data_IF_236465711032
#
_entry.id   IF_236465711032
#
_cell.length_a   1.000
_cell.length_b   1.000
_cell.length_c   1.000
_cell.angle_alpha   90.00
_cell.angle_beta   90.00
_cell.angle_gamma   90.00
#
_symmetry.space_group_name_H-M   'P 1'
#
loop_
_entity.id
_entity.type
_entity.pdbx_description
1 polymer ?
#
# COMPACT_ATOMS: atom_id res chain seq x y z
N UNK A 1 1.12 -4.18 7.44
CA UNK A 1 0.29 -2.56 7.29
C UNK A 1 -0.21 -2.92 7.98
N UNK A 2 -1.22 -4.30 8.19
CA UNK A 2 -2.67 -4.19 9.10
C UNK A 2 -2.32 -4.00 10.38
N UNK A 3 -1.65 -4.40 11.38
CA UNK A 3 -0.53 -3.93 12.67
C UNK A 3 -0.94 -2.82 12.49
N UNK A 4 -0.42 -1.66 11.43
CA UNK A 4 -0.39 -0.36 11.54
C UNK A 4 -1.34 0.08 11.96
N UNK A 5 -2.93 -0.56 11.73
CA UNK A 5 -4.46 -0.26 12.11
C UNK A 5 -4.56 0.48 13.62
N UNK A 6 -4.16 -0.23 14.29
CA UNK A 6 -3.98 0.10 15.67
C UNK A 6 -4.03 1.51 16.23
N UNK A 7 -3.01 2.11 14.83
CA UNK A 7 -3.24 3.70 15.27
C UNK A 7 -4.53 4.32 15.12
N UNK A 8 -4.42 5.50 15.69
CA UNK A 8 -5.90 6.64 15.23
C UNK A 8 -6.15 7.23 14.32
N UNK A 9 -7.09 6.59 13.70
CA UNK A 9 -7.72 6.47 12.11
C UNK A 9 -7.13 7.88 11.13
N UNK A 10 -6.90 9.36 12.07
CA UNK A 10 -6.38 10.23 10.88
C UNK A 10 -4.33 10.02 10.62
N UNK A 11 -4.10 9.41 11.24
CA UNK A 11 -2.33 9.19 11.13
C UNK A 11 -2.28 7.60 9.95
N UNK A 12 -3.43 6.77 10.12
CA UNK A 12 -3.74 5.81 9.56
C UNK A 12 -3.89 6.20 7.77
N UNK A 13 -4.93 7.14 7.93
CA UNK A 13 -4.93 7.85 6.74
C UNK A 13 -3.54 8.47 5.96
N UNK A 14 -2.75 9.38 7.14
CA UNK A 14 -1.69 9.91 6.22
C UNK A 14 -1.19 8.46 6.14
N UNK A 15 -0.78 7.61 6.65
CA UNK A 15 0.43 6.20 6.55
C UNK A 15 -0.10 5.92 5.00
N UNK A 16 -1.37 5.62 4.81
CA UNK A 16 -2.01 4.65 3.73
C UNK A 16 -2.04 5.37 2.44
N UNK A 17 -2.11 6.78 2.75
CA UNK A 17 -2.75 7.29 1.36
C UNK A 17 -1.35 7.95 0.70
N UNK A 18 -0.45 8.55 1.54
CA UNK A 18 0.51 9.27 0.76
C UNK A 18 2.34 9.30 1.40
N UNK A 19 2.04 8.61 2.31
CA UNK A 19 3.69 8.68 2.95
C UNK A 19 4.31 7.71 2.77
N UNK A 20 4.09 6.55 4.14
CA UNK A 20 5.07 5.49 3.93
C UNK A 20 4.88 4.24 3.18
N UNK A 21 3.78 4.51 2.69
CA UNK A 21 3.38 3.22 1.89
C UNK A 21 3.95 3.54 0.33
N UNK A 22 4.08 4.72 0.20
CA UNK A 22 4.76 5.06 -1.10
C UNK A 22 6.55 4.97 -1.06
N UNK A 23 6.49 5.18 -0.29
CA UNK A 23 8.13 5.26 -0.37
C UNK A 23 8.94 4.10 -0.77
N UNK A 24 8.46 2.99 -0.69
CA UNK A 24 9.74 1.64 -1.23
C UNK A 24 9.21 1.87 -2.82
N UNK A 25 7.63 2.29 -2.81
CA UNK A 25 6.89 2.31 -4.02
C UNK A 25 8.02 3.35 -5.35
N UNK A 26 7.93 4.47 -4.57
CA UNK A 26 8.96 5.82 -4.81
C UNK A 26 10.09 5.45 -5.20
N UNK A 27 10.87 4.26 -4.25
CA UNK A 27 12.20 3.96 -4.76
C UNK A 27 12.28 3.24 -5.66
N UNK A 28 11.51 2.18 -5.68
CA UNK A 28 11.80 1.11 -7.20
C UNK A 28 11.65 2.41 -8.69
N UNK A 29 10.16 3.03 -8.37
CA UNK A 29 9.97 4.02 -9.60
C UNK A 29 11.50 5.02 -9.87
N UNK A 30 12.11 5.24 -9.00
CA UNK A 30 13.18 6.12 -8.95
C UNK A 30 14.45 5.31 -9.55
N UNK A 31 14.65 3.84 -9.10
CA UNK A 31 15.43 2.86 -9.83
C UNK A 31 15.15 2.31 -10.82
N UNK A 32 14.34 2.72 -11.62
CA UNK A 32 13.74 2.15 -13.56
C UNK A 32 14.53 2.90 -14.28
N UNK A 33 15.36 4.18 -14.15
CA UNK A 33 15.63 4.68 -14.98
C UNK A 33 16.97 4.51 -15.21
N UNK A 34 17.65 4.44 -13.90
CA UNK A 34 19.14 3.96 -13.50
C UNK A 34 19.37 2.53 -13.95
N UNK A 35 18.69 1.93 -14.54
CA UNK A 35 18.64 0.30 -14.92
C UNK A 35 19.38 0.80 -16.75
N UNK A 36 19.19 1.89 -17.15
CA UNK A 36 19.34 2.22 -18.61
C UNK A 36 20.84 2.93 -18.52
N UNK A 37 21.86 1.48 -18.82
CA UNK A 37 22.75 2.45 -19.11
C UNK A 37 23.33 2.00 -20.57
N UNK A 38 22.68 3.45 -20.89
CA UNK A 38 22.86 3.61 -22.64
C UNK A 38 22.22 2.27 -23.81
N UNK A 39 21.25 2.71 -24.44
CA UNK A 39 21.02 1.71 -25.66
C UNK A 39 20.62 0.60 -25.73
N UNK A 40 21.49 -0.22 -24.42
CA UNK A 40 21.19 -1.67 -24.75
C UNK A 40 21.13 -2.16 -23.36
N UNK A 41 20.18 -2.67 -22.69
CA UNK A 41 19.93 -3.69 -21.61
C UNK A 41 20.92 -4.21 -21.14
N UNK A 42 20.87 -3.89 -19.63
CA UNK A 42 22.38 -4.28 -18.87
C UNK A 42 21.72 -5.68 -18.72
N UNK A 43 22.88 -6.68 -19.95
CA UNK A 43 22.96 -7.98 -19.42
C UNK A 43 22.81 -8.63 -17.95
N UNK A 44 21.83 -9.58 -18.21
CA UNK A 44 21.14 -10.35 -16.85
C UNK A 44 20.16 -9.09 -16.19
N UNK A 45 19.82 -8.16 -16.48
CA UNK A 45 18.63 -7.39 -16.03
C UNK A 45 17.16 -7.50 -17.01
N UNK A 46 17.33 -8.35 -17.87
CA UNK A 46 16.08 -8.86 -19.08
C UNK A 46 14.74 -8.98 -18.10
N UNK A 47 15.11 -10.34 -17.09
CA UNK A 47 14.01 -10.71 -16.58
C UNK A 47 13.76 -9.56 -15.04
N UNK A 48 14.21 -8.55 -15.01
CA UNK A 48 13.97 -8.03 -13.56
C UNK A 48 12.47 -7.35 -13.67
N UNK A 49 11.95 -7.24 -14.82
CA UNK A 49 11.02 -6.55 -15.16
C UNK A 49 9.84 -7.22 -14.84
N UNK A 50 9.72 -8.78 -15.65
CA UNK A 50 9.21 -9.51 -15.41
C UNK A 50 8.97 -9.85 -13.89
N UNK A 51 9.97 -9.70 -13.30
CA UNK A 51 9.87 -10.72 -11.70
C UNK A 51 8.99 -9.64 -10.90
N UNK A 52 9.59 -8.16 -10.81
CA UNK A 52 8.66 -7.04 -10.34
C UNK A 52 7.23 -7.21 -10.49
N UNK A 53 6.87 -6.67 -12.12
CA UNK A 53 5.23 -7.51 -12.38
C UNK A 53 4.66 -8.61 -11.90
N UNK A 54 5.55 -10.01 -11.65
CA UNK A 54 4.76 -10.61 -11.06
C UNK A 54 4.39 -10.70 -9.77
N UNK A 55 5.32 -10.18 -8.79
CA UNK A 55 5.60 -9.86 -7.25
C UNK A 55 4.64 -8.71 -6.92
N UNK A 56 4.38 -7.64 -7.99
CA UNK A 56 3.02 -7.12 -8.12
C UNK A 56 1.46 -7.45 -7.87
N UNK A 57 1.65 -8.73 -9.23
CA UNK A 57 0.65 -8.81 -9.70
C UNK A 57 -0.04 -9.78 -8.90
N UNK A 58 0.86 -11.20 -8.09
CA UNK A 58 0.57 -11.58 -7.18
C UNK A 58 -0.16 -11.62 -5.99
N UNK A 59 1.01 -10.35 -5.35
CA UNK A 59 0.70 -9.47 -4.19
C UNK A 59 -0.71 -8.71 -4.41
N UNK A 60 -0.97 -7.92 -5.08
CA UNK A 60 -2.29 -7.13 -5.66
C UNK A 60 -3.80 -8.70 -5.50
N UNK A 61 -3.09 -9.72 -6.07
CA UNK A 61 -4.39 -10.34 -6.11
C UNK A 61 -4.63 -11.27 -4.48
N UNK A 62 -3.27 -11.69 -4.05
CA UNK A 62 -3.23 -11.70 -2.44
C UNK A 62 -4.19 -10.80 -1.32
N UNK A 63 -3.55 -9.74 -1.76
CA UNK A 63 -4.26 -8.34 -0.75
C UNK A 63 -6.16 -8.69 -1.67
N UNK A 64 -6.09 -8.36 -2.44
CA UNK A 64 -7.56 -8.51 -2.53
C UNK A 64 -8.54 -9.56 -2.50
N UNK A 65 -7.97 -10.88 -1.95
CA UNK A 65 -8.54 -12.21 -1.12
C UNK A 65 -9.19 -12.15 -0.08
N UNK A 66 -7.76 -11.44 0.65
CA UNK A 66 -7.86 -11.04 2.34
C UNK A 66 -8.53 -10.08 2.62
N UNK A 67 -8.95 -9.12 1.72
CA UNK A 67 -9.55 -7.92 1.94
C UNK A 67 -11.16 -8.58 1.63
N UNK A 68 -11.46 -9.28 0.94
CA UNK A 68 -12.53 -10.13 0.97
C UNK A 68 -13.46 -10.69 2.35
N UNK A 69 -12.63 -10.99 3.16
CA UNK A 69 -12.95 -11.82 4.55
C UNK A 69 -12.83 -10.62 5.48
N UNK A 70 -12.24 -9.28 5.25
CA UNK A 70 -11.88 -8.46 6.52
C UNK A 70 -13.38 -8.04 7.22
N UNK A 71 -13.57 -8.11 8.32
CA UNK A 71 -14.83 -7.46 8.88
C UNK A 71 -14.54 -5.98 9.69
N UNK A 72 -13.23 -5.94 10.05
CA UNK A 72 -12.66 -4.37 10.21
C UNK A 72 -12.17 -3.43 8.92
N UNK A 73 -13.09 -2.25 8.99
CA UNK A 73 -13.56 -1.29 7.77
C UNK A 73 -11.95 -0.55 7.86
N UNK A 74 -10.87 -0.64 8.48
CA UNK A 74 -9.59 0.31 8.37
C UNK A 74 -8.90 -0.81 8.12
N UNK A 75 -9.13 -2.54 8.43
CA UNK A 75 -8.33 -3.55 7.46
C UNK A 75 -8.65 -3.72 6.11
N UNK A 76 -9.69 -3.49 5.68
CA UNK A 76 -10.01 -3.62 4.39
C UNK A 76 -9.68 -2.80 3.98
N UNK A 77 -9.77 -1.41 4.44
CA UNK A 77 -8.81 -0.17 3.38
C UNK A 77 -7.60 -0.33 3.35
N UNK A 78 -6.86 -1.00 4.43
CA UNK A 78 -5.33 -1.36 4.30
C UNK A 78 -5.26 -2.76 3.44
N UNK A 79 -5.84 -3.43 3.42
CA UNK A 79 -5.58 -4.51 2.27
C UNK A 79 -5.71 -3.98 0.78
N UNK A 80 -6.91 -3.03 0.62
CA UNK A 80 -6.92 -2.39 -0.40
C UNK A 80 -5.83 -1.57 -0.86
N UNK A 81 -5.21 -0.97 0.06
CA UNK A 81 -4.05 0.07 -0.20
C UNK A 81 -3.03 -0.92 -0.69
N UNK A 82 -2.75 -2.27 0.28
CA UNK A 82 -1.62 -3.51 -0.05
C UNK A 82 -1.77 -3.29 -2.00
N UNK A 83 -3.12 -4.04 -2.34
CA UNK A 83 -3.50 -4.11 -3.57
C UNK A 83 -3.15 -3.23 -4.38
N UNK A 84 -3.98 -1.92 -4.36
CA UNK A 84 -3.17 -0.69 -5.19
C UNK A 84 -2.04 -0.33 -5.66
N UNK A 85 -1.38 -0.56 -4.18
CA UNK A 85 0.27 -0.24 -4.42
C UNK A 85 0.77 -1.14 -5.72
N UNK A 86 0.26 -2.67 -4.90
CA UNK A 86 0.42 -3.51 -6.03
C UNK A 86 0.59 -3.90 -7.95
N UNK A 87 -0.91 -3.11 -8.52
CA UNK A 87 -0.98 -2.44 -9.54
C UNK A 87 0.18 -1.43 -9.72
N UNK A 88 0.40 -0.60 -9.42
CA UNK A 88 1.47 0.05 -9.25
C UNK A 88 2.53 -0.95 -9.55
N UNK A 89 3.25 -1.36 -8.66
CA UNK A 89 4.70 -2.40 -8.99
C UNK A 89 4.26 -3.43 -10.59
N UNK A 90 3.34 -3.86 -10.48
CA UNK A 90 3.11 -4.67 -11.71
C UNK A 90 3.37 -3.58 -12.98
N UNK A 91 2.69 -2.37 -12.80
CA UNK A 91 2.85 -1.18 -14.35
C UNK A 91 4.25 -0.88 -14.07
N UNK A 92 5.53 -0.63 -12.69
CA UNK A 92 6.46 -0.27 -12.99
C UNK A 92 7.21 -1.59 -13.70
N UNK A 93 7.03 -2.85 -13.32
CA UNK A 93 7.59 -4.15 -13.87
C UNK A 93 7.63 -3.99 -15.19
N UNK A 94 5.91 -4.10 -15.80
CA UNK A 94 6.12 -4.00 -16.86
C UNK A 94 6.44 -2.57 -18.12
N UNK A 95 6.96 -1.15 -17.52
CA UNK A 95 7.94 -0.16 -17.94
C UNK A 95 9.38 -0.73 -17.88
N UNK A 96 9.86 -1.80 -16.72
CA UNK A 96 11.14 -1.90 -16.90
C UNK A 96 11.67 -2.67 -17.81
N UNK A 97 10.29 -3.88 -18.03
CA UNK A 97 10.61 -5.03 -18.92
C UNK A 97 10.12 -4.17 -20.22
N UNK A 98 9.34 -3.42 -21.25
CA UNK A 98 9.27 -2.66 -22.29
C UNK A 98 10.86 -1.88 -22.45
N UNK A 99 11.19 -1.45 -21.55
CA UNK A 99 12.50 -0.54 -21.30
C UNK A 99 13.28 -1.21 -21.99
N UNK A 100 13.87 -2.02 -21.27
CA UNK A 100 15.02 -3.15 -22.24
C UNK A 100 14.88 -4.02 -23.11
N UNK A 101 13.46 -3.89 -23.78
CA UNK A 101 13.23 -4.37 -25.22
C UNK A 101 12.86 -3.34 -26.14
N UNK A 102 13.49 -2.06 -25.90
CA UNK A 102 13.65 -1.35 -26.86
C UNK A 102 12.25 -0.19 -26.98
N UNK A 103 11.03 -0.81 -26.18
CA UNK A 103 10.06 -0.19 -26.54
C UNK A 103 9.37 0.91 -25.53
N UNK A 104 10.84 1.97 -25.58
CA UNK A 104 10.50 3.20 -24.84
C UNK A 104 9.06 3.73 -24.49
N UNK A 105 8.35 4.29 -25.85
CA UNK A 105 7.11 4.55 -25.78
C UNK A 105 5.79 4.26 -24.94
N UNK A 106 5.95 2.76 -24.93
CA UNK A 106 4.81 1.91 -24.10
C UNK A 106 5.64 1.69 -22.73
N UNK A 107 6.93 1.92 -22.87
CA UNK A 107 7.83 1.91 -21.02
C UNK A 107 7.21 3.49 -20.18
N UNK A 108 7.61 4.38 -21.10
CA UNK A 108 6.85 5.67 -20.69
C UNK A 108 5.28 6.33 -20.38
N UNK A 109 4.76 5.11 -21.04
CA UNK A 109 2.99 5.36 -21.06
C UNK A 109 2.60 4.71 -19.89
N UNK A 110 3.13 3.51 -19.65
CA UNK A 110 2.71 2.54 -17.97
C UNK A 110 3.59 3.10 -17.09
N UNK A 111 4.75 3.46 -17.54
CA UNK A 111 5.41 4.64 -15.98
C UNK A 111 4.32 5.46 -15.45
N UNK A 112 4.19 6.65 -16.14
CA UNK A 112 3.47 7.76 -16.67
C UNK A 112 2.09 7.27 -15.53
N UNK A 113 1.26 6.06 -16.21
CA UNK A 113 -0.10 5.94 -15.94
C UNK A 113 0.49 4.94 -14.24
N UNK A 114 1.09 4.41 -14.44
CA UNK A 114 1.88 4.09 -12.83
C UNK A 114 1.59 5.00 -11.73
N UNK A 115 2.42 6.22 -11.82
CA UNK A 115 2.80 7.40 -11.05
C UNK A 115 1.33 8.12 -10.66
N UNK A 116 0.64 8.24 -12.00
CA UNK A 116 -0.67 8.87 -11.91
C UNK A 116 -1.78 8.24 -11.08
N UNK A 117 -1.32 6.64 -10.95
CA UNK A 117 -2.28 5.87 -10.34
C UNK A 117 -1.85 6.08 -8.43
N UNK A 118 -0.41 6.46 -8.43
CA UNK A 118 0.18 6.84 -7.44
C UNK A 118 -0.87 8.04 -6.67
N UNK A 119 -0.82 9.32 -7.60
CA UNK A 119 -1.74 10.26 -7.39
C UNK A 119 -3.34 10.24 -6.88
N UNK A 120 -4.15 9.24 -7.84
CA UNK A 120 -5.47 9.09 -7.63
C UNK A 120 -5.72 8.19 -6.42
N UNK A 121 -4.79 7.16 -6.01
CA UNK A 121 -4.75 6.35 -4.82
C UNK A 121 -4.43 7.37 -3.26
N UNK A 122 -3.58 8.23 -3.32
CA UNK A 122 -3.33 9.21 -2.75
C UNK A 122 -4.66 9.88 -1.99
N UNK A 123 -5.49 10.72 -3.21
CA UNK A 123 -6.08 11.02 -2.88
C UNK A 123 -7.36 10.09 -2.13
N UNK A 124 -8.03 9.53 -2.97
CA UNK A 124 -9.03 8.04 -2.79
C UNK A 124 -8.63 7.63 -0.94
N UNK A 125 -7.54 7.03 -1.44
CA UNK A 125 -7.15 6.78 0.36
C UNK A 125 -7.52 7.83 1.30
N UNK A 126 -7.08 8.65 1.14
CA UNK A 126 -7.20 9.58 2.30
C UNK A 126 -8.67 9.91 2.64
N UNK A 127 -9.13 10.45 1.61
CA UNK A 127 -10.90 10.43 1.64
C UNK A 127 -11.41 9.15 2.02
N UNK A 128 -11.37 7.90 1.77
CA UNK A 128 -11.99 6.98 2.35
C UNK A 128 -11.79 6.64 3.62
N UNK A 129 -10.08 7.08 4.47
CA UNK A 129 -9.61 6.36 5.72
C UNK A 129 -10.56 7.40 6.69
N UNK A 130 -10.18 9.12 6.37
CA UNK A 130 -11.23 9.80 6.90
C UNK A 130 -12.36 9.61 6.97
N UNK A 131 -13.11 9.09 6.07
CA UNK A 131 -14.45 9.15 6.14
C UNK A 131 -14.71 8.01 7.38
N UNK A 132 -13.94 6.46 7.17
CA UNK A 132 -13.98 5.47 8.07
C UNK A 132 -13.95 5.87 9.65
N UNK A 133 -13.09 7.16 9.54
CA UNK A 133 -12.63 7.91 10.70
C UNK A 133 -13.59 8.55 11.18
N UNK A 134 -14.51 9.13 10.65
CA UNK A 134 -15.84 9.51 11.09
C UNK A 134 -16.93 8.37 11.15
N UNK A 135 -16.77 7.35 10.68
CA UNK A 135 -17.70 5.96 11.39
C UNK A 135 -17.64 5.75 12.31
N UNK A 136 -16.07 5.79 12.45
CA UNK A 136 -15.99 4.78 13.65
C UNK A 136 -16.17 5.98 15.05
N UNK A 137 -15.57 7.29 14.77
CA UNK A 137 -15.98 7.90 15.83
C UNK A 137 -17.57 8.55 16.15
N UNK A 138 -18.42 8.55 15.63
CA UNK A 138 -19.95 8.58 15.50
C UNK A 138 -20.31 7.63 16.62
N UNK A 139 -19.49 6.51 15.63
CA UNK A 139 -20.77 5.19 15.97
C UNK A 139 -19.62 5.20 18.21
N UNK A 140 -17.98 4.98 17.80
CA UNK A 140 -17.56 5.37 19.14
C UNK A 140 -18.70 6.21 20.46
N UNK A 141 -18.68 7.56 19.94
CA UNK A 141 -19.77 8.36 20.97
C UNK A 141 -20.92 7.80 20.86
N UNK A 142 -21.68 7.72 19.97
CA UNK A 142 -22.71 6.97 20.50
C UNK A 142 -23.06 5.52 21.67
N UNK A 143 -21.71 5.05 21.38
CA UNK A 143 -21.56 3.57 22.50
C UNK A 143 -21.49 3.78 23.47
N UNK A 144 -20.53 5.21 23.86
CA UNK A 144 -20.28 5.86 25.30
C UNK A 144 -21.47 6.49 25.78
N UNK A 145 -22.34 7.32 25.28
CA UNK A 145 -23.52 8.00 25.41
C UNK A 145 -24.46 6.86 26.54
N UNK A 146 -25.08 5.51 25.44
CA UNK A 146 -25.38 5.17 25.68
C UNK A 146 -25.15 3.68 27.06
N UNK A 147 -23.84 4.28 27.26
CA UNK A 147 -23.30 2.92 28.63
C UNK A 147 -23.18 4.00 29.87
N UNK A 148 -22.19 5.62 29.64
CA UNK A 148 -22.41 6.06 30.78
C UNK A 148 -23.70 6.50 31.60
N UNK A 149 -24.90 5.95 31.83
CA UNK A 149 -25.87 5.42 32.60
C UNK A 149 -26.06 4.34 33.33
N UNK A 150 -25.55 3.35 33.33
CA UNK A 150 -25.40 2.42 34.32
C UNK A 150 -24.18 1.76 34.51
N UNK A 151 -23.68 2.24 36.07
CA UNK A 151 -22.14 1.31 36.36
C UNK A 151 -22.45 -0.37 36.52
N UNK A 152 -21.32 -0.56 36.30
CA UNK A 152 -20.48 -1.90 36.61
C UNK A 152 -21.19 -3.01 36.06
N UNK A 153 -20.83 -3.27 34.45
CA UNK A 153 -21.38 -4.25 33.80
C UNK A 153 -19.92 -4.85 32.83
N UNK A 154 -19.35 -5.63 32.52
CA UNK A 154 -18.66 -6.33 31.46
C UNK A 154 -19.45 -6.04 30.40
N UNK A 155 -19.79 -4.78 29.39
CA UNK A 155 -20.56 -4.54 28.39
C UNK A 155 -19.52 -5.75 27.55
N UNK A 156 -20.12 -6.62 26.55
CA UNK A 156 -19.57 -7.43 25.39
C UNK A 156 -18.93 -6.39 24.17
N UNK A 157 -17.06 -6.95 24.51
CA UNK A 157 -16.28 -6.09 23.50
C UNK A 157 -17.21 -5.57 22.71
N UNK A 158 -17.75 -4.38 22.46
CA UNK A 158 -18.15 -3.72 21.29
C UNK A 158 -17.02 -3.33 20.05
N UNK A 159 -16.86 -3.65 19.37
CA UNK A 159 -16.04 -2.78 18.15
C UNK A 159 -16.51 -2.03 17.28
N UNK A 160 -16.12 -0.81 17.56
CA UNK A 160 -16.65 0.07 16.78
C UNK A 160 -16.27 -0.14 15.22
N UNK A 161 -15.06 -0.42 14.88
CA UNK A 161 -14.40 -1.06 13.75
C UNK A 161 -15.01 -1.94 13.12
N UNK A 162 -15.81 -2.96 13.61
CA UNK A 162 -16.38 -3.81 13.31
C UNK A 162 -17.70 -3.84 12.08
N UNK A 163 -17.73 -3.66 10.86
CA UNK A 163 -18.71 -3.54 10.12
C UNK A 163 -20.29 -4.78 10.02
N UNK A 164 -20.03 -5.94 11.24
CA UNK A 164 -21.09 -6.50 11.62
C UNK A 164 -21.99 -6.02 12.45
N UNK A 165 -21.33 -5.32 12.95
CA UNK A 165 -22.19 -3.87 14.01
C UNK A 165 -22.68 -3.06 13.61
N UNK A 166 -22.54 -2.65 12.54
CA UNK A 166 -23.02 -1.52 12.03
C UNK A 166 -23.74 -2.03 10.77
N UNK A 167 -24.70 -1.06 9.76
CA UNK A 167 -25.64 -0.83 9.05
C UNK A 167 -26.94 0.13 8.72
N UNK A 168 -27.06 0.76 7.85
CA UNK A 168 -28.36 1.62 7.70
C UNK A 168 -27.70 3.01 8.48
N UNK A 169 -26.41 3.34 8.12
CA UNK A 169 -25.36 4.33 8.36
C UNK A 169 -25.70 5.36 7.42
N UNK A 170 -26.22 5.19 5.75
CA UNK A 170 -26.37 5.86 4.80
C UNK A 170 -27.53 7.00 5.08
N UNK A 171 -28.49 7.01 6.06
CA UNK A 171 -29.48 7.92 6.30
C UNK A 171 -29.04 8.82 7.50
N UNK A 172 -28.42 8.25 8.68
CA UNK A 172 -27.55 9.02 9.84
C UNK A 172 -26.51 9.67 9.17
N UNK A 173 -25.60 9.18 8.17
CA UNK A 173 -24.21 10.05 8.40
C UNK A 173 -24.37 10.42 6.24
N UNK A 174 -24.93 10.99 5.61
CA UNK A 174 -24.94 11.41 4.43
C UNK A 174 -24.15 11.73 3.54
N UNK A 175 -23.41 12.79 4.32
CA UNK A 175 -21.93 13.32 3.68
C UNK A 175 -20.68 12.22 3.76
N UNK A 176 -20.51 11.38 4.76
CA UNK A 176 -19.48 10.59 4.86
C UNK A 176 -20.01 9.22 4.34
N UNK A 177 -21.16 8.88 4.03
CA UNK A 177 -21.98 7.81 3.04
C UNK A 177 -21.39 7.73 1.63
N UNK A 178 -21.72 9.21 1.08
CA UNK A 178 -21.65 9.90 -0.14
C UNK A 178 -19.85 9.59 -0.56
N UNK A 179 -19.16 10.32 0.34
CA UNK A 179 -17.67 10.50 0.20
C UNK A 179 -17.30 9.26 0.24
N UNK A 180 -17.40 7.67 1.12
CA UNK A 180 -16.96 6.80 0.91
C UNK A 180 -17.43 5.88 -0.16
N UNK A 181 -18.56 6.17 -0.70
CA UNK A 181 -18.73 5.77 -1.85
C UNK A 181 -18.20 6.28 -3.59
N UNK A 182 -17.68 7.51 -3.40
CA UNK A 182 -17.19 7.85 -4.40
C UNK A 182 -15.38 8.05 -4.14
N UNK A 183 -15.11 7.44 -2.97
CA UNK A 183 -13.64 7.06 -2.96
C UNK A 183 -13.61 5.40 -3.12
N UNK A 184 -14.65 4.50 -3.11
CA UNK A 184 -15.04 3.36 -3.00
C UNK A 184 -14.96 3.52 -5.05
N UNK A 185 -15.63 3.96 -5.51
CA UNK A 185 -15.59 3.97 -6.85
C UNK A 185 -14.52 4.47 -7.99
N UNK A 186 -13.92 4.90 -7.06
CA UNK A 186 -12.36 5.76 -7.55
C UNK A 186 -11.68 4.36 -7.47
N UNK A 187 -11.53 3.52 -5.98
CA UNK A 187 -10.62 2.71 -6.35
C UNK A 187 -10.74 1.67 -7.11
N UNK A 188 -12.32 1.62 -7.27
CA UNK A 188 -12.70 0.42 -8.27
C UNK A 188 -12.34 0.80 -9.77
N UNK A 189 -12.09 1.81 -10.29
CA UNK A 189 -12.04 2.31 -11.30
C UNK A 189 -12.82 2.27 -12.09
N UNK A 190 -14.17 3.12 -11.62
CA UNK A 190 -15.97 3.73 -12.66
C UNK A 190 -14.85 4.29 -13.43
N UNK A 191 -15.95 4.06 -14.67
CA UNK A 191 -15.37 4.82 -15.20
C UNK A 191 -15.74 6.65 -15.45
N UNK A 192 -15.13 7.65 -15.97
CA UNK A 192 -15.19 9.02 -16.00
C UNK A 192 -14.98 9.31 -14.09
N UNK A 193 -14.32 8.44 -13.22
CA UNK A 193 -14.69 8.38 -11.64
C UNK A 193 -12.46 8.00 -11.80
N UNK A 194 -12.09 9.25 -10.73
CA UNK A 194 -10.28 9.28 -10.67
C UNK A 194 -9.90 8.86 -11.13
N UNK A 195 -9.93 7.26 -9.81
CA UNK A 195 -8.71 5.90 -10.25
C UNK A 195 -8.70 5.49 -11.78
N UNK A 196 -9.84 5.76 -12.36
CA UNK A 196 -10.23 4.67 -14.31
C UNK A 196 -9.02 5.19 -14.67
N UNK A 197 -9.22 6.55 -14.98
CA UNK A 197 -8.13 7.18 -16.19
C UNK A 197 -6.18 6.83 -15.71
N UNK A 198 -6.25 6.47 -14.76
CA UNK A 198 -4.69 5.55 -14.40
C UNK A 198 -4.59 4.50 -14.36
N UNK A 199 -5.85 3.47 -13.77
CA UNK A 199 -5.25 1.94 -13.46
C UNK A 199 -5.56 1.36 -14.97
N UNK A 200 -6.43 1.86 -15.81
CA UNK A 200 -6.26 1.55 -17.43
C UNK A 200 -5.33 1.60 -18.07
N UNK A 201 -4.58 2.17 -18.00
CA UNK A 201 -3.38 2.29 -18.54
C UNK A 201 -2.48 1.44 -18.08
N UNK A 202 -2.28 1.33 -16.82
CA UNK A 202 -1.27 0.30 -16.51
C UNK A 202 -1.67 -1.59 -16.74
N UNK A 203 -3.34 -1.69 -16.62
CA UNK A 203 -3.85 -2.74 -17.30
C UNK A 203 -3.36 -2.63 -18.50
N UNK A 204 -4.29 -2.12 -19.11
CA UNK A 204 -3.64 -2.13 -20.89
C UNK A 204 -2.50 -2.38 -21.37
N UNK A 205 -1.57 -1.19 -20.96
CA UNK A 205 0.28 -1.69 -21.63
C UNK A 205 0.65 -3.07 -20.67
N UNK A 206 0.07 -3.34 -19.60
CA UNK A 206 0.75 -4.90 -19.00
C UNK A 206 -0.13 -6.36 -19.85
N UNK A 207 -1.19 -5.64 -20.43
CA UNK A 207 -1.91 -6.49 -21.55
C UNK A 207 -1.17 -6.41 -22.97
N UNK A 208 -0.49 -5.30 -23.30
CA UNK A 208 0.13 -5.06 -24.48
C UNK A 208 1.12 -6.45 -24.48
N UNK A 209 2.20 -5.83 -23.43
CA UNK A 209 3.36 -6.60 -22.93
C UNK A 209 3.23 -8.10 -23.49
N UNK A 210 1.68 -8.82 -22.77
CA UNK A 210 1.38 -10.50 -23.11
C UNK A 210 1.13 -10.57 -24.06
N UNK A 211 0.23 -9.94 -24.93
CA UNK A 211 -0.13 -9.92 -26.60
C UNK A 211 0.67 -9.67 -27.48
N UNK A 212 1.88 -9.37 -27.47
CA UNK A 212 2.66 -8.57 -28.80
C UNK A 212 3.83 -9.16 -28.72
N UNK A 213 4.40 -9.25 -27.21
CA UNK A 213 6.10 -9.22 -26.86
C UNK A 213 6.51 -10.58 -26.20
N UNK A 214 5.59 -10.85 -25.11
CA UNK A 214 6.00 -11.99 -23.90
C UNK A 214 5.11 -12.44 -23.35
N UNK A 215 4.94 -14.06 -23.54
CA UNK A 215 3.68 -14.59 -23.11
C UNK A 215 3.62 -15.05 -21.57
N UNK A 216 5.18 -14.70 -21.36
CA UNK A 216 5.16 -14.83 -19.37
C UNK A 216 4.33 -13.53 -18.89
N UNK A 217 4.08 -12.60 -19.68
CA UNK A 217 3.40 -11.40 -18.88
C UNK A 217 1.82 -11.58 -19.05
N UNK A 218 1.84 -12.97 -19.22
CA UNK A 218 -0.14 -13.17 -19.26
C UNK A 218 0.04 -13.43 -17.92
N UNK A 219 0.85 -13.78 -17.22
CA UNK A 219 0.56 -14.15 -15.42
C UNK A 219 0.21 -12.98 -15.02
N UNK A 220 1.26 -11.77 -15.21
CA UNK A 220 0.82 -10.15 -14.54
C UNK A 220 -0.67 -9.97 -14.64
N UNK A 221 -0.74 -9.72 -16.21
CA UNK A 221 -1.66 -9.15 -16.91
C UNK A 221 -3.21 -10.06 -16.52
N UNK A 222 -3.18 -11.37 -16.28
CA UNK A 222 -4.40 -12.08 -15.83
C UNK A 222 -4.78 -11.73 -14.06
N UNK A 223 -3.46 -11.47 -13.54
CA UNK A 223 -3.68 -11.71 -11.97
C UNK A 223 -4.26 -9.81 -12.00
N UNK A 224 -3.75 -8.77 -12.30
CA UNK A 224 -4.50 -7.31 -11.92
C UNK A 224 -5.43 -7.46 -13.33
N UNK A 225 -6.28 -8.18 -13.68
CA UNK A 225 -7.53 -8.19 -14.04
C UNK A 225 -8.33 -8.75 -13.42
N UNK A 226 -8.15 -9.67 -12.63
CA UNK A 226 -8.75 -10.43 -11.90
C UNK A 226 -9.19 -9.85 -10.53
N UNK A 227 -8.10 -9.27 -10.31
CA UNK A 227 -7.41 -7.91 -8.94
C UNK A 227 -9.06 -6.74 -9.14
N UNK A 228 -8.88 -6.91 -10.70
CA UNK A 228 -9.63 -5.24 -10.59
C UNK A 228 -11.36 -6.22 -10.48
N UNK A 229 -11.76 -7.04 -10.60
CA UNK A 229 -13.01 -7.54 -10.80
C UNK A 229 -13.25 -7.51 -8.99
N UNK A 230 -12.12 -8.23 -8.39
CA UNK A 230 -12.42 -8.49 -6.83
C UNK A 230 -11.86 -7.12 -6.20
N UNK A 231 -11.54 -6.28 -6.31
CA UNK A 231 -11.49 -4.62 -6.04
C UNK A 231 -13.08 -4.12 -6.23
N UNK A 232 -13.89 -4.38 -7.11
CA UNK A 232 -15.35 -4.03 -7.46
C UNK A 232 -16.40 -4.62 -5.98
N UNK A 233 -15.87 -6.31 -6.17
CA UNK A 233 -16.58 -6.76 -4.71
C UNK A 233 -16.00 -5.90 -3.33
N UNK A 234 -14.83 -6.37 -2.94
CA UNK A 234 -14.93 -5.76 -1.65
C UNK A 234 -14.98 -4.86 -1.31
N UNK A 235 -14.90 -3.87 -2.10
CA UNK A 235 -15.14 -2.03 -1.92
C UNK A 235 -16.71 -1.75 -1.93
N UNK A 236 -16.95 -2.74 -2.63
CA UNK A 236 -18.71 -2.46 -2.62
C UNK A 236 -19.31 -3.10 -1.39
N UNK A 237 -18.85 -4.10 -1.11
CA UNK A 237 -19.34 -5.22 0.43
C UNK A 237 -18.95 -3.95 1.44
N UNK A 238 -17.65 -3.94 1.57
CA UNK A 238 -17.69 -2.92 3.06
C UNK A 238 -18.33 -1.68 2.38
N UNK A 239 -18.83 -0.94 1.68
CA UNK A 239 -19.78 0.25 1.61
C UNK A 239 -21.52 -0.47 2.03
N UNK A 240 -21.64 -1.50 1.51
CA UNK A 240 -23.15 -2.18 1.73
C UNK A 240 -23.28 -2.19 2.94
N UNK A 241 -22.14 -2.87 4.08
CA UNK A 241 -22.10 -3.68 5.26
C UNK A 241 -22.34 -2.52 6.24
N UNK A 242 -21.20 -1.08 5.67
CA UNK A 242 -21.67 0.07 6.99
C UNK A 242 -23.21 0.47 6.85
N UNK A 243 -22.97 0.93 5.42
CA UNK A 243 -24.29 2.26 5.11
C UNK A 243 -25.64 1.47 4.65
N UNK A 244 -25.68 0.28 3.95
CA UNK A 244 -26.97 -0.26 3.26
C UNK A 244 -27.76 -1.16 4.87
N UNK A 245 -29.30 -1.48 4.51
CA UNK A 245 -29.93 -1.97 5.33
C UNK A 245 -30.45 -1.17 6.66
N UNK A 246 -30.63 -2.17 7.48
CA UNK A 246 -31.37 -1.33 9.13
C UNK A 246 -29.92 -2.02 10.16
N UNK A 247 -29.92 -0.94 10.82
CA UNK A 247 -28.85 -0.68 12.13
C UNK A 247 -28.94 -2.46 12.68
N UNK A 248 -27.85 -2.69 13.16
CA UNK A 248 -27.56 -4.19 13.67
C UNK A 248 -27.14 -4.02 14.80
N UNK A 249 -26.91 -2.74 15.32
CA UNK A 249 -27.05 -2.62 16.94
C UNK A 249 -27.48 -1.46 17.62
N UNK A 250 -27.85 -1.81 18.83
CA UNK A 250 -28.92 -0.29 19.71
C UNK A 250 -27.62 0.50 19.40
N UNK A 251 -26.42 0.71 19.53
CA UNK A 251 -25.41 1.77 19.46
C UNK A 251 -25.76 2.49 17.86
N UNK A 252 -25.78 1.96 16.93
CA UNK A 252 -26.33 2.37 15.47
C UNK A 252 -27.08 3.19 15.15
N UNK A 253 -28.35 3.19 16.26
CA UNK A 253 -29.72 3.79 15.56
C UNK A 253 -29.54 5.11 16.49
N UNK A 254 -28.70 5.27 17.40
CA UNK A 254 -28.42 6.43 18.18
C UNK A 254 -27.00 7.46 17.59
N UNK A 255 -26.49 7.36 16.38
CA UNK A 255 -25.43 7.50 15.59
C UNK A 255 -26.06 8.85 14.64
N UNK A 256 -25.32 9.88 14.70
CA UNK A 256 -25.55 11.33 14.22
C UNK A 256 -24.45 12.03 13.47
N UNK A 257 -24.45 12.18 12.67
CA UNK A 257 -23.73 13.01 11.68
C UNK A 257 -23.33 14.47 12.10
N UNK A 258 -22.99 14.91 13.50
CA UNK A 258 -22.48 16.41 14.00
C UNK A 258 -21.14 16.80 13.49
N UNK A 259 -20.81 16.52 13.23
CA UNK A 259 -19.30 17.39 13.55
C UNK A 259 -18.83 18.01 12.18
N UNK A 260 -19.15 19.00 12.08
CA UNK A 260 -19.00 19.96 10.65
C UNK A 260 -17.40 20.19 10.22
N UNK A 261 -16.71 20.15 10.68
CA UNK A 261 -14.96 19.44 10.49
C UNK A 261 -14.75 18.64 10.45
N UNK A 262 -15.15 17.86 10.26
CA UNK A 262 -15.10 16.53 9.66
C UNK A 262 -15.58 16.50 8.56
N UNK A 263 -17.01 16.70 8.63
CA UNK A 263 -17.51 16.96 6.75
C UNK A 263 -16.68 17.55 5.91
N UNK A 264 -16.10 18.94 6.04
CA UNK A 264 -16.09 19.74 5.08
C UNK A 264 -14.49 18.84 4.88
N UNK A 265 -13.32 18.77 4.74
CA UNK A 265 -12.59 17.72 4.65
C UNK A 265 -13.03 16.86 3.78
N UNK A 266 -14.28 16.15 4.20
CA UNK A 266 -14.50 14.97 3.61
C UNK A 266 -15.28 15.15 2.00
N UNK A 267 -15.85 16.65 1.91
CA UNK A 267 -16.53 17.35 0.96
C UNK A 267 -15.31 17.68 0.40
N UNK A 268 -14.57 18.31 0.32
CA UNK A 268 -13.87 18.78 -0.66
C UNK A 268 -12.57 17.70 -1.08
N UNK A 269 -12.39 16.81 -0.13
CA UNK A 269 -11.73 15.42 -0.76
C UNK A 269 -12.69 14.77 -2.09
N UNK A 270 -14.01 14.52 -1.41
CA UNK A 270 -14.99 14.04 -2.45
C UNK A 270 -15.18 14.13 -3.74
N UNK A 271 -15.05 16.06 -3.62
CA UNK A 271 -15.11 16.63 -5.53
C UNK A 271 -13.13 16.47 -5.87
N UNK A 272 -12.43 16.21 -4.99
CA UNK A 272 -11.31 16.37 -5.53
C UNK A 272 -11.34 14.90 -6.56
N UNK A 273 -11.59 13.84 -5.43
CA UNK A 273 -11.61 12.60 -5.86
C UNK A 273 -12.46 11.73 -6.93
N UNK A 274 -13.64 12.63 -7.07
CA UNK A 274 -14.29 12.61 -8.46
C UNK A 274 -13.85 13.22 -9.75
N UNK A 275 -13.56 13.83 -9.56
CA UNK A 275 -13.58 14.81 -10.55
C UNK A 275 -11.88 15.26 -11.09
N UNK A 276 -10.95 15.07 -10.10
CA UNK A 276 -9.58 15.66 -10.02
C UNK A 276 -8.75 14.75 -11.06
N UNK A 277 -9.32 13.09 -10.86
CA UNK A 277 -8.13 12.34 -11.71
C UNK A 277 -8.80 12.89 -12.93
N UNK A 278 -9.82 13.18 -13.26
CA UNK A 278 -10.73 13.38 -14.84
C UNK A 278 -9.77 14.66 -15.47
N UNK A 279 -9.78 15.74 -14.32
CA UNK A 279 -9.10 17.05 -14.48
C UNK A 279 -7.52 17.36 -14.82
N UNK A 280 -6.87 16.35 -13.98
CA UNK A 280 -5.88 16.13 -14.25
C UNK A 280 -5.33 15.36 -15.74
N UNK A 281 -5.99 14.30 -15.73
CA UNK A 281 -5.79 13.47 -17.07
C UNK A 281 -5.63 14.74 -18.14
N UNK A 282 -7.24 15.14 -18.17
CA UNK A 282 -6.98 16.03 -19.49
C UNK A 282 -5.89 17.37 -19.19
N UNK A 283 -5.34 17.75 -18.37
CA UNK A 283 -4.77 18.99 -18.24
C UNK A 283 -3.07 18.02 -18.56
N UNK A 284 -2.76 16.95 -19.18
CA UNK A 284 -2.01 15.70 -19.46
C UNK A 284 -0.84 15.63 -18.72
N UNK A 285 -1.09 15.19 -17.22
CA UNK A 285 -0.42 15.02 -15.82
C UNK A 285 0.21 13.57 -16.79
N UNK A 286 -0.58 12.55 -17.77
CA UNK A 286 0.12 11.18 -18.01
C UNK A 286 1.17 11.92 -18.42
N UNK A 287 0.78 12.71 -19.57
CA UNK A 287 2.10 12.90 -20.58
C UNK A 287 3.33 13.61 -19.81
N UNK A 288 3.11 14.34 -19.06
CA UNK A 288 4.17 14.75 -18.18
C UNK A 288 4.83 14.13 -17.35
N UNK A 289 4.07 12.75 -16.57
CA UNK A 289 4.74 12.00 -15.61
C UNK A 289 5.86 10.70 -16.95
N UNK A 290 5.01 10.76 -18.07
CA UNK A 290 5.72 10.14 -18.95
C UNK A 290 7.09 10.67 -19.45
N UNK A 291 6.96 11.81 -19.59
CA UNK A 291 8.07 13.05 -20.39
C UNK A 291 9.65 12.69 -19.17
N UNK A 292 8.85 12.70 -17.83
CA UNK A 292 9.92 12.46 -16.91
C UNK A 292 10.63 11.32 -16.65
N UNK A 293 10.25 10.57 -17.44
CA UNK A 293 11.23 9.22 -18.24
C UNK A 293 11.89 9.04 -19.17
N UNK A 294 10.82 9.76 -20.27
CA UNK A 294 12.04 10.29 -21.77
C UNK A 294 13.46 11.52 -21.10
N UNK A 295 14.01 10.57 -21.11
CA UNK A 295 15.35 11.27 -21.36
C UNK A 295 16.05 11.71 -22.93
N UNK A 296 15.30 10.98 -23.41
CA UNK A 296 15.71 11.01 -25.46
C UNK A 296 14.82 12.29 -26.01
N UNK A 297 14.09 13.37 -25.02
CA UNK A 297 13.36 14.08 -25.49
C UNK A 297 12.17 13.49 -27.12
N UNK A 298 11.69 12.21 -27.35
CA UNK A 298 11.58 11.86 -28.07
C UNK A 298 10.11 12.07 -27.83
N UNK A 299 9.33 12.12 -26.57
CA UNK A 299 8.01 12.09 -26.31
C UNK A 299 7.70 13.71 -26.91
N UNK A 300 7.01 13.78 -27.87
CA UNK A 300 6.49 15.42 -28.37
C UNK A 300 4.86 15.37 -27.52
N UNK A 301 5.09 16.62 -26.59
CA UNK A 301 3.80 16.37 -25.81
C UNK A 301 3.30 17.35 -26.92
N UNK A 302 1.96 16.71 -27.26
CA UNK A 302 0.83 17.00 -28.52
C UNK A 302 0.81 18.31 -27.95
N UNK A 303 0.79 19.18 -28.55
CA UNK A 303 -0.14 21.04 -28.49
C UNK A 303 -1.33 20.32 -29.37
N UNK A 304 -2.25 19.93 -28.49
CA UNK A 304 -3.84 19.75 -29.16
C UNK A 304 -4.31 20.61 -28.29
N UNK A 305 -5.65 21.22 -28.89
CA UNK A 305 -6.81 21.90 -28.28
C UNK A 305 -7.42 20.59 -26.75
N UNK A 306 -7.53 21.26 -25.68
CA UNK A 306 -8.28 20.50 -25.00
C UNK A 306 -9.59 19.78 -25.35
N UNK A 307 -10.31 20.08 -26.03
CA UNK A 307 -11.47 19.05 -26.90
C UNK A 307 -10.78 18.01 -27.56
N UNK A 308 -9.59 17.93 -28.66
CA UNK A 308 -9.02 17.21 -28.91
C UNK A 308 -8.06 16.07 -27.69
N UNK A 309 -7.98 16.76 -26.72
CA UNK A 309 -7.00 15.94 -25.61
C UNK A 309 -8.35 15.07 -25.10
N UNK A 310 -9.34 15.73 -25.25
CA UNK A 310 -10.53 14.44 -24.09
C UNK A 310 -10.92 13.94 -25.10
N UNK A 311 -11.13 14.14 -26.69
CA UNK A 311 -11.30 12.94 -27.43
C UNK A 311 -10.31 11.80 -27.11
N UNK A 312 -9.19 12.21 -27.61
CA UNK A 312 -7.88 11.22 -27.38
C UNK A 312 -8.15 10.59 -26.18
N UNK A 313 -8.24 11.06 -25.22
CA UNK A 313 -8.07 10.10 -24.61
C UNK A 313 -9.41 9.35 -23.66
N UNK A 314 -10.54 9.45 -24.04
CA UNK A 314 -11.48 8.92 -24.26
C UNK A 314 -11.63 7.69 -25.21
N UNK A 315 -10.95 8.30 -26.53
CA UNK A 315 -10.95 7.14 -27.61
C UNK A 315 -9.80 6.22 -27.04
N UNK A 316 -8.99 6.53 -26.43
CA UNK A 316 -8.09 5.52 -25.98
C UNK A 316 -8.34 4.42 -24.90
N UNK A 317 -9.12 5.03 -23.91
CA UNK A 317 -9.61 4.38 -22.42
C UNK A 317 -10.62 3.30 -22.84
N UNK A 318 -11.49 3.77 -24.34
CA UNK A 318 -12.97 3.34 -24.66
C UNK A 318 -12.83 2.76 -25.84
N UNK A 319 -11.81 2.77 -26.48
CA UNK A 319 -11.87 2.44 -28.03
C UNK A 319 -10.81 2.43 -28.57
N UNK A 320 -9.57 1.69 -27.80
CA UNK A 320 -8.47 1.33 -28.62
C UNK A 320 -8.24 0.96 -29.78
N UNK A 321 -7.02 1.01 -30.58
CA UNK A 321 -6.79 1.19 -31.42
C UNK A 321 -7.04 -0.52 -31.77
N UNK A 322 -6.38 -1.29 -31.17
CA UNK A 322 -6.39 -2.51 -30.82
C UNK A 322 -7.03 -3.40 -30.33
N UNK A 323 -8.34 -4.46 -31.49
CA UNK A 323 -9.20 -4.73 -31.07
C UNK A 323 -9.22 -5.49 -29.84
N UNK A 324 -8.16 -6.56 -29.43
CA UNK A 324 -7.66 -7.46 -28.51
C UNK A 324 -8.10 -6.07 -26.81
N UNK A 325 -6.95 -5.34 -26.84
CA UNK A 325 -7.05 -4.05 -25.88
C UNK A 325 -8.60 -3.51 -25.96
N UNK A 326 -9.41 -3.06 -26.62
CA UNK A 326 -10.28 -3.31 -26.45
C UNK A 326 -11.67 -3.72 -25.48
N UNK A 327 -10.95 -5.74 -25.87
CA UNK A 327 -12.10 -6.86 -25.29
C UNK A 327 -11.83 -6.50 -24.10
N UNK A 328 -10.19 -6.35 -23.67
CA UNK A 328 -9.56 -6.57 -22.21
C UNK A 328 -10.39 -5.15 -20.94
N UNK A 329 -10.06 -3.58 -22.10
CA UNK A 329 -11.25 -2.87 -20.92
C UNK A 329 -12.45 -2.81 -20.78
N UNK A 330 -13.25 -2.98 -21.71
CA UNK A 330 -14.71 -3.69 -22.06
C UNK A 330 -14.90 -5.15 -20.20
N UNK A 331 -13.92 -5.72 -20.77
CA UNK A 331 -13.55 -7.24 -19.46
C UNK A 331 -13.04 -6.43 -18.05
N UNK A 332 -12.69 -5.60 -18.10
CA UNK A 332 -12.34 -5.17 -16.73
C UNK A 332 -13.01 -4.11 -16.14
N UNK A 333 -14.05 -3.16 -17.08
CA UNK A 333 -14.84 -2.53 -16.75
C UNK A 333 -15.77 -3.46 -16.31
N UNK A 334 -16.90 -4.72 -16.86
CA UNK A 334 -17.55 -5.39 -16.56
C UNK A 334 -17.11 -6.38 -15.24
N UNK A 335 -16.34 -6.62 -14.83
CA UNK A 335 -15.57 -7.56 -13.90
C UNK A 335 -15.74 -6.94 -12.73
N UNK A 336 -15.43 -5.02 -12.76
CA UNK A 336 -14.99 -4.17 -11.56
C UNK A 336 -16.09 -3.60 -11.36
N UNK A 337 -16.93 -3.02 -12.46
CA UNK A 337 -18.07 -1.74 -12.14
C UNK A 337 -19.21 -2.73 -12.53
N UNK A 338 -19.40 -3.68 -12.91
CA UNK A 338 -20.86 -4.26 -12.52
C UNK A 338 -20.81 -5.91 -11.97
N UNK A 339 -20.05 -7.13 -12.33
CA UNK A 339 -20.08 -8.02 -11.34
C UNK A 339 -19.42 -8.04 -10.22
N UNK A 340 -18.66 -7.64 -9.92
CA UNK A 340 -18.11 -7.14 -8.36
C UNK A 340 -19.08 -6.29 -7.13
N UNK A 341 -20.04 -5.54 -7.65
CA UNK A 341 -20.54 -4.28 -7.08
C UNK A 341 -21.99 -5.47 -7.11
N UNK A 342 -22.54 -6.27 -7.74
CA UNK A 342 -23.72 -6.99 -7.76
C UNK A 342 -23.91 -7.90 -6.75
N UNK A 343 -22.50 -8.47 -7.04
CA UNK A 343 -22.40 -9.87 -6.40
C UNK A 343 -22.42 -9.07 -4.88
N UNK A 344 -21.68 -8.14 -4.14
CA UNK A 344 -21.66 -7.46 -3.26
C UNK A 344 -23.20 -7.13 -2.57
N UNK A 345 -23.86 -6.47 -3.61
CA UNK A 345 -25.19 -5.93 -3.33
C UNK A 345 -25.75 -7.58 -3.00
N UNK A 346 -25.93 -8.72 -3.73
CA UNK A 346 -26.80 -10.16 -3.42
C UNK A 346 -26.66 -10.33 -2.02
N UNK A 347 -25.23 -10.42 -1.21
CA UNK A 347 -24.37 -10.67 -0.30
C UNK A 347 -25.19 -9.80 0.72
N UNK A 348 -24.60 -8.45 0.91
CA UNK A 348 -24.48 -7.82 1.92
C UNK A 348 -25.41 -6.63 1.55
N UNK A 349 -26.46 -6.42 0.85
CA UNK A 349 -27.30 -5.38 0.44
C UNK A 349 -28.68 -5.39 0.97
N UNK A 350 -29.08 -4.16 1.46
CA UNK A 350 -30.30 -4.61 2.07
C UNK A 350 -31.20 -2.81 2.00
N UNK A 351 -32.54 -2.99 1.58
CA UNK A 351 -33.42 -1.87 1.88
C UNK A 351 -32.80 -0.44 3.28
N UNK A 352 -33.26 0.63 2.79
CA UNK A 352 -32.98 1.91 3.78
C UNK A 352 -34.19 1.64 4.70
N UNK A 353 -34.50 2.23 6.45
CA UNK A 353 -35.65 2.33 6.43
C UNK A 353 -36.75 3.58 6.14
N UNK A 354 -37.29 3.11 5.95
CA UNK A 354 -39.04 3.69 5.46
C UNK A 354 -39.06 5.05 6.19
N UNK A 355 -38.48 6.30 5.88
CA UNK A 355 -38.62 7.77 6.37
C UNK A 355 -37.23 8.48 6.43
N UNK A 356 -36.18 8.13 6.45
CA UNK A 356 -35.12 8.32 6.68
C UNK A 356 -34.37 9.07 5.22
N UNK A 357 -33.88 10.38 5.36
CA UNK A 357 -33.28 11.14 4.17
C UNK A 357 -31.82 10.77 4.06
N UNK A 358 -31.60 9.87 3.10
CA UNK A 358 -30.25 10.10 2.54
C UNK A 358 -29.78 11.06 0.95
N UNK A 359 -28.70 11.29 0.35
CA UNK A 359 -28.77 12.03 -0.80
C UNK A 359 -29.23 11.20 -1.86
N UNK A 360 -29.57 11.58 -2.70
CA UNK A 360 -30.62 11.22 -3.85
C UNK A 360 -30.07 10.06 -4.72
N UNK A 361 -28.79 9.88 -4.34
CA UNK A 361 -28.02 9.19 -5.47
C UNK A 361 -27.81 8.00 -4.64
N UNK A 362 -27.19 7.93 -3.25
CA UNK A 362 -27.26 6.94 -2.17
C UNK A 362 -28.72 6.02 -1.88
N UNK A 363 -29.98 6.64 -1.88
CA UNK A 363 -31.02 6.16 -2.04
C UNK A 363 -31.08 5.62 -2.95
N UNK A 364 -30.84 5.95 -4.33
CA UNK A 364 -30.89 5.29 -5.70
C UNK A 364 -30.22 3.91 -5.43
N UNK A 365 -29.22 4.02 -4.77
CA UNK A 365 -28.05 3.07 -4.96
C UNK A 365 -28.43 1.96 -4.49
N UNK A 366 -29.35 2.41 -2.61
CA UNK A 366 -29.32 1.47 -1.64
C UNK A 366 -30.92 0.63 -2.35
N UNK A 367 -31.48 1.24 -3.43
CA UNK A 367 -33.04 0.76 -3.73
C UNK A 367 -32.78 -0.37 -4.59
N UNK A 368 -31.76 0.67 -5.70
CA UNK A 368 -31.22 -0.61 -6.85
C UNK A 368 -30.80 -1.86 -5.96
N UNK A 369 -30.04 -2.23 -4.69
CA UNK A 369 -29.43 -2.93 -4.88
C UNK A 369 -30.32 -4.02 -3.51
N UNK A 370 -31.67 -3.36 -3.19
CA UNK A 370 -32.09 -4.26 -2.42
C UNK A 370 -33.15 -5.14 -3.45
N UNK A 371 -32.77 -4.80 -4.56
CA UNK A 371 -33.91 -5.81 -5.92
C UNK A 371 -33.03 -7.10 -6.10
N UNK A 372 -31.62 -7.11 -5.55
CA UNK A 372 -30.88 -8.54 -6.07
C UNK A 372 -31.55 -9.77 -5.07
N UNK A 373 -32.12 -9.61 -4.00
CA UNK A 373 -32.58 -10.09 -3.05
C UNK A 373 -31.09 -10.80 -1.88
N UNK A 374 -31.44 -11.10 -0.70
CA UNK A 374 -30.29 -11.75 -0.10
C UNK A 374 -29.77 -12.83 -0.68
N UNK A 375 -28.92 -13.49 -0.50
CA UNK A 375 -28.45 -14.94 -0.72
C UNK A 375 -27.12 -15.24 0.67
N UNK A 376 -27.73 -16.31 1.47
CA UNK A 376 -27.14 -16.89 2.56
C UNK A 376 -25.78 -17.35 1.84
N UNK A 377 -24.47 -17.03 2.40
CA UNK A 377 -23.32 -17.58 1.98
C UNK A 377 -22.73 -18.22 3.52
N UNK A 378 -23.34 -18.34 4.43
CA UNK A 378 -22.62 -18.79 5.93
C UNK A 378 -21.65 -20.16 5.59
N UNK A 379 -22.23 -21.01 4.95
CA UNK A 379 -21.66 -22.11 4.57
C UNK A 379 -19.86 -21.93 3.86
N UNK A 380 -19.82 -20.54 2.61
CA UNK A 380 -19.00 -20.08 1.95
C UNK A 380 -17.82 -19.71 3.44
N UNK A 381 -18.61 -18.92 4.50
CA UNK A 381 -17.62 -18.61 5.17
C UNK A 381 -16.77 -19.44 6.34
N UNK A 382 -17.53 -20.71 5.95
CA UNK A 382 -17.22 -21.56 7.08
C UNK A 382 -15.88 -22.41 6.42
N UNK A 383 -15.50 -22.23 5.57
CA UNK A 383 -14.65 -23.00 4.21
C UNK A 383 -13.41 -22.66 4.52
N UNK A 384 -12.60 -23.79 4.72
CA UNK A 384 -10.77 -23.52 5.08
C UNK A 384 -10.62 -22.57 4.54
N UNK A 385 -10.65 -22.28 2.79
CA UNK A 385 -10.18 -21.18 2.45
C UNK A 385 -10.68 -19.90 2.96
N UNK A 386 -11.21 -19.71 3.16
CA UNK A 386 -12.10 -18.57 4.43
C UNK A 386 -11.30 -18.38 5.20
N UNK A 387 -11.05 -19.49 5.93
CA UNK A 387 -10.20 -18.79 7.15
C UNK A 387 -8.93 -19.09 7.06
N UNK A 388 -8.17 -19.39 6.11
CA UNK A 388 -6.92 -19.56 5.65
C UNK A 388 -7.12 -17.87 5.36
N UNK A 389 -7.81 -17.49 4.59
CA UNK A 389 -7.86 -15.92 4.53
C UNK A 389 -8.03 -14.58 5.59
N UNK A 390 -8.63 -15.32 6.38
CA UNK A 390 -9.21 -14.41 7.92
C UNK A 390 -7.71 -14.57 8.77
N UNK A 391 -6.83 -15.68 8.48
CA UNK A 391 -5.40 -16.09 9.12
C UNK A 391 -4.92 -15.45 8.11
N UNK A 392 -4.71 -14.30 7.29
CA UNK A 392 -3.68 -13.76 6.89
C UNK A 392 -3.07 -14.82 5.43
N UNK A 393 -3.77 -15.98 5.48
CA UNK A 393 -2.65 -16.65 4.61
C UNK A 393 -1.94 -17.05 5.83
N UNK A 394 -1.76 -16.74 6.78
CA UNK A 394 -0.86 -17.71 7.71
C UNK A 394 0.84 -16.83 7.52
N UNK A 395 0.65 -16.09 6.94
CA UNK A 395 1.83 -14.77 6.65
C UNK A 395 2.53 -14.59 8.15
N UNK A 396 1.80 -14.42 9.35
CA UNK A 396 2.14 -13.30 10.38
C UNK A 396 2.92 -14.79 10.84
N UNK A 397 2.20 -16.06 10.74
CA UNK A 397 2.82 -17.19 11.40
C UNK A 397 4.33 -17.30 10.95
N UNK A 398 4.42 -17.32 9.72
CA UNK A 398 5.61 -17.43 8.61
C UNK A 398 6.88 -16.70 9.54
N UNK A 399 6.12 -15.20 9.44
CA UNK A 399 7.19 -14.32 9.83
C UNK A 399 7.69 -14.61 11.45
N UNK A 400 6.93 -14.67 12.37
CA UNK A 400 7.58 -14.88 13.69
C UNK A 400 8.08 -15.86 13.77
N UNK A 401 8.23 -17.50 12.83
CA UNK A 401 8.45 -18.44 13.18
C UNK A 401 9.80 -18.30 12.64
N UNK A 402 10.14 -17.55 11.63
CA UNK A 402 11.23 -17.34 10.81
C UNK A 402 11.76 -16.01 11.50
N UNK A 403 11.66 -15.13 12.44
CA UNK A 403 12.43 -14.53 13.17
C UNK A 403 12.53 -14.70 14.43
N UNK A 404 11.70 -15.80 15.24
CA UNK A 404 12.09 -16.32 16.22
C UNK A 404 13.43 -17.19 16.38
N UNK A 405 13.19 -17.99 15.04
CA UNK A 405 14.13 -19.21 14.91
C UNK A 405 15.61 -18.81 14.27
N UNK A 406 15.53 -17.81 13.12
CA UNK A 406 16.98 -17.25 12.88
C UNK A 406 17.36 -15.51 13.45
N UNK A 407 16.47 -14.79 13.47
CA UNK A 407 17.34 -13.43 13.46
C UNK A 407 17.49 -13.18 14.60
N UNK A 408 16.16 -13.61 16.03
CA UNK A 408 16.71 -13.35 17.62
C UNK A 408 18.00 -14.55 17.72
N UNK A 409 17.95 -15.91 17.24
CA UNK A 409 19.31 -16.31 17.93
C UNK A 409 20.36 -15.82 17.08
N UNK A 410 20.58 -14.97 15.86
CA UNK A 410 21.70 -14.53 15.32
C UNK A 410 21.85 -13.25 16.08
N UNK A 411 20.76 -12.47 16.48
CA UNK A 411 21.10 -11.23 17.08
C UNK A 411 21.87 -11.27 18.52
N UNK A 412 21.32 -12.50 19.01
CA UNK A 412 21.81 -12.86 20.44
C UNK A 412 23.42 -13.26 20.44
N UNK A 413 23.62 -13.79 19.57
CA UNK A 413 25.19 -14.41 19.19
C UNK A 413 25.52 -13.00 18.57
N UNK A 414 25.45 -12.29 17.84
CA UNK A 414 26.15 -10.75 17.51
C UNK A 414 26.07 -9.98 19.14
N UNK A 415 25.06 -10.02 20.08
CA UNK A 415 25.66 -9.26 20.74
C UNK A 415 26.33 -10.11 22.23
N UNK A 416 26.46 -11.55 21.89
CA UNK A 416 27.58 -12.14 22.88
C UNK A 416 28.33 -11.88 21.73
N UNK A 417 28.78 -12.02 21.04
CA UNK A 417 30.02 -11.50 20.43
C UNK A 417 31.22 -10.23 20.58
N UNK A 418 29.94 -9.50 20.23
CA UNK A 418 29.98 -7.99 20.73
C UNK A 418 30.66 -7.92 22.27
N UNK A 419 29.97 -8.36 23.35
CA UNK A 419 30.44 -7.99 24.21
C UNK A 419 31.63 -8.78 24.91
N UNK A 420 31.60 -10.28 24.27
CA UNK A 420 32.53 -11.18 25.05
C UNK A 420 34.00 -11.16 24.24
N UNK A 421 33.72 -11.01 23.08
CA UNK A 421 35.31 -11.08 22.01
C UNK A 421 35.24 -9.49 21.71
N UNK A 422 34.51 -8.56 21.19
CA UNK A 422 35.17 -7.25 21.05
C UNK A 422 35.40 -6.55 22.10
N UNK A 423 34.34 -5.87 23.06
CA UNK A 423 34.74 -5.74 24.20
C UNK A 423 35.54 -6.22 25.28
N UNK A 424 35.73 -7.22 24.91
CA UNK A 424 36.58 -8.54 26.03
C UNK A 424 38.13 -8.19 25.41
N UNK A 425 38.37 -7.91 24.24
CA UNK A 425 39.69 -7.48 23.21
C UNK A 425 40.21 -6.05 24.14
N UNK A 426 39.06 -5.24 24.04
CA UNK A 426 40.01 -3.57 24.07
C UNK A 426 39.95 -3.55 25.73
N UNK A 427 38.84 -4.48 26.66
CA UNK A 427 38.98 -4.23 28.02
C UNK A 427 40.52 -4.76 28.15
N UNK A 428 41.05 -5.95 27.54
CA UNK A 428 41.96 -6.75 27.91
C UNK A 428 43.37 -6.19 27.58
N UNK A 429 43.04 -4.99 26.56
CA UNK A 429 44.35 -4.53 25.70
C UNK A 429 44.01 -3.28 27.13
N UNK A 430 43.19 -2.61 27.26
CA UNK A 430 43.15 -1.36 28.37
C UNK A 430 44.03 -1.85 29.94
N UNK A 431 43.77 -2.69 30.43
CA UNK A 431 44.27 -3.72 31.56
C UNK A 431 45.91 -3.91 31.52
N UNK A 432 45.99 -4.52 30.24
CA UNK A 432 47.32 -5.09 29.82
C UNK A 432 47.80 -3.28 29.73
N UNK A 433 47.79 -2.48 29.13
CA UNK A 433 48.03 -1.02 29.01
C UNK A 433 48.15 -0.45 30.24
N UNK A 434 47.14 -0.09 31.09
CA UNK A 434 47.33 0.26 32.65
C UNK A 434 48.05 -0.67 33.75
N UNK A 435 48.59 -1.99 33.66
CA UNK A 435 49.50 -2.82 34.35
C UNK A 435 50.85 -2.56 34.00
N UNK A 436 50.89 -2.17 32.58
CA UNK A 436 52.46 -2.14 31.64
C UNK A 436 53.06 -0.58 32.11
N UNK A 437 52.07 0.55 32.32
CA UNK A 437 51.61 1.77 32.65
C UNK A 437 52.48 1.76 33.94
N UNK A 438 51.50 1.04 35.40
CA UNK A 438 52.32 1.16 36.56
C UNK A 438 53.88 -0.16 36.58
N UNK A 439 54.00 -0.75 36.04
CA UNK A 439 55.27 -1.45 35.99
C UNK A 439 56.11 -0.60 35.30
N UNK A 440 56.07 0.29 34.17
CA UNK A 440 56.98 1.27 34.05
C UNK A 440 56.95 2.10 35.04
N UNK A 441 56.12 2.91 35.53
CA UNK A 441 56.06 3.39 36.85
C UNK A 441 57.11 3.84 38.00
N UNK A 442 56.91 2.03 38.25
CA UNK A 442 58.19 1.79 39.17
C UNK A 442 59.54 2.13 38.96
N UNK A 443 59.92 2.00 37.27
CA UNK A 443 61.13 2.07 37.32
C UNK A 443 61.86 3.85 37.56
N UNK A 444 60.83 4.67 37.55
CA UNK A 444 60.95 5.58 37.94
C UNK A 444 60.92 6.05 39.49
N UNK A 445 62.40 5.93 39.67
CA UNK A 445 62.59 6.35 41.31
C UNK A 445 62.89 7.12 42.06
N UNK A 446 63.28 7.79 41.09
CA UNK A 446 63.75 9.26 41.21
C UNK A 446 64.93 9.68 41.78
N UNK A 447 65.72 8.55 41.84
CA UNK A 447 67.42 8.33 41.97
C UNK A 447 67.98 8.64 41.15
N UNK A 448 69.18 9.62 40.34
CA UNK A 448 69.56 9.55 39.39
C UNK A 448 70.97 8.95 39.03
N UNK A 449 71.17 7.75 40.31
CA UNK A 449 72.11 6.87 39.51
C UNK A 449 71.18 5.69 39.31
N UNK A 450 69.65 5.74 39.13
CA UNK A 450 68.99 4.02 38.88
C UNK A 450 69.05 4.51 37.31
N UNK A 451 69.09 5.79 37.05
CA UNK A 451 68.39 6.30 35.48
C UNK A 451 69.64 6.03 34.81
N UNK A 452 71.01 6.93 35.27
CA UNK A 452 72.09 6.39 34.63
C UNK A 452 72.36 4.99 34.14
N UNK A 453 72.46 3.99 35.28
CA UNK A 453 72.36 2.59 35.18
C UNK A 453 71.96 2.21 34.02
N UNK A 454 70.12 2.14 34.19
CA UNK A 454 69.19 2.13 33.50
C UNK A 454 69.66 2.35 31.67
N UNK A 455 69.79 3.46 31.66
CA UNK A 455 70.45 4.38 29.92
C UNK A 455 71.69 3.38 29.85
N UNK A 456 72.79 3.32 30.89
CA UNK A 456 74.14 2.26 30.14
C UNK A 456 73.62 0.73 29.91
N UNK A 457 73.02 0.29 31.11
CA UNK A 457 72.44 -1.18 30.32
C UNK A 457 71.22 -1.08 28.80
N UNK A 458 70.59 -0.19 28.28
CA UNK A 458 69.46 0.11 27.31
C UNK A 458 70.89 0.21 26.23
N UNK A 459 71.85 1.28 26.38
CA UNK A 459 72.95 0.87 25.43
C UNK A 459 73.71 -0.13 24.78
N UNK A 460 74.13 -0.39 26.45
CA UNK A 460 74.87 -1.63 26.03
C UNK A 460 73.58 -2.95 25.24
N UNK A 461 72.28 -2.97 25.32
CA UNK A 461 71.55 -3.64 24.69
C UNK A 461 71.41 -3.81 23.48
N UNK A 462 70.51 -2.18 23.04
CA UNK A 462 71.04 -1.47 21.43
C UNK A 462 71.75 -2.05 20.88
N UNK A 463 73.49 -1.91 21.16
CA UNK A 463 74.78 -2.38 20.70
C UNK A 463 74.46 -3.42 20.69
N UNK A 464 74.72 -4.70 21.48
CA UNK A 464 74.06 -6.02 21.08
C UNK A 464 73.93 -6.68 20.48
N UNK A 465 72.04 -5.88 20.28
CA UNK A 465 71.22 -6.27 19.54
C UNK A 465 71.86 -5.76 17.90
N UNK A 466 72.33 -4.87 17.41
CA UNK A 466 73.03 -4.44 16.96
C UNK A 466 74.24 -5.33 15.79
N UNK A 467 75.00 -5.69 16.87
CA UNK A 467 75.94 -6.63 16.86
C UNK A 467 75.77 -7.71 16.48
N UNK A 468 74.83 -8.58 16.96
CA UNK A 468 74.24 -9.94 16.27
C UNK A 468 73.03 -9.74 15.40
N UNK A 469 72.54 -8.48 14.89
CA UNK A 469 72.42 -8.64 13.22
C UNK A 469 73.48 -8.34 12.39
N UNK A 470 74.68 -7.82 12.42
CA UNK A 470 75.91 -8.39 11.38
C UNK A 470 76.21 -9.31 11.41
N UNK A 471 76.20 -10.04 12.60
CA UNK A 471 77.06 -11.25 12.40
C UNK A 471 75.94 -12.56 12.04
#
# INVERSE_FOLDING_TARGET
LPDAMEGPTPVSALIHAATMVNAGLYLVARMVPFVDVGHHGVAGLEDLGLIVAYVGGITAFMAAAIAFVQNDIKKVLAYSTMSQLAYIFTGLGSALWFYNNDEHHAAAVVFGSSMFHLFNHAMAKGMLFMASGSVIHEVHHAHDHLHHGHGDGHGHDFDPQDMRNMGGLASKMPVTATAMMFGSMSIIGIPLIGGFWSKEGIIAETWLAALEHEPLMYGPAILVLLTAGMTGFYMSRMWFMTFAGVPKSEVVEHVHEETPWIKMPLVVLTVITAFGGFAFALLGATDYLSSAYDYSGHLKLHKSTLLDSILYKLEYAFLPEKINLRIVGWVTIFLSFIVGPILAARIHGGKLSDGESSTPFVSWLVSASSKFGKQDVSSLSESELSVALQNRLYFDDLYEGVLARTVIPFSQFTAWFDRNVIDGLVKQIERRSVSGSVQVRRLTTGSARDYILMATVGMLSIIALLWGMNT
#
